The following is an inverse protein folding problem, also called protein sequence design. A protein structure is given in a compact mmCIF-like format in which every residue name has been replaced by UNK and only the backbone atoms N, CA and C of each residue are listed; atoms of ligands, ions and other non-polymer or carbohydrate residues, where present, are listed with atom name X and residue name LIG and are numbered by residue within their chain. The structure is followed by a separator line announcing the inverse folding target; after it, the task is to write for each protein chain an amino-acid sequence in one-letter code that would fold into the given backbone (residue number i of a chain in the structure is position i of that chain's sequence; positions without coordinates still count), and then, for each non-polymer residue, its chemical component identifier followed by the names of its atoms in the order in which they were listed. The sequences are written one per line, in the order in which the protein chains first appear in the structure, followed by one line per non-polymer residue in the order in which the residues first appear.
data_IF_740878266821
#
_entry.id   IF_740878266821
#
_cell.length_a   1.000
_cell.length_b   1.000
_cell.length_c   1.000
_cell.angle_alpha   90.00
_cell.angle_beta   90.00
_cell.angle_gamma   90.00
#
_symmetry.space_group_name_H-M   'P 1'
#
loop_
_entity.id
_entity.type
_entity.pdbx_description
1 polymer ?
#
# COMPACT_ATOMS: atom_id res chain seq x y z
N UNK A 1 0.82 -5.25 20.68
CA UNK A 1 1.69 -4.67 19.54
C UNK A 1 1.40 -3.74 19.33
N UNK A 2 3.11 -2.97 19.15
CA UNK A 2 3.00 -1.19 19.22
C UNK A 2 3.57 -0.70 17.41
N UNK A 3 1.72 -0.75 16.65
CA UNK A 3 1.62 -0.85 15.39
C UNK A 3 2.90 0.36 14.89
N UNK A 4 4.07 0.02 14.11
CA UNK A 4 4.78 1.23 13.24
C UNK A 4 3.45 1.59 12.08
N UNK A 5 3.02 2.21 12.13
CA UNK A 5 2.15 2.80 11.33
C UNK A 5 2.78 3.66 10.36
N UNK A 6 4.33 3.73 10.17
CA UNK A 6 5.11 4.10 9.15
C UNK A 6 5.41 3.03 7.85
N UNK A 7 4.90 1.63 8.00
CA UNK A 7 5.46 0.73 7.35
C UNK A 7 4.74 0.07 6.61
N UNK A 8 4.86 -0.01 4.59
CA UNK A 8 3.90 -0.60 4.28
C UNK A 8 3.71 -2.19 4.74
N UNK A 9 2.53 -2.63 4.66
CA UNK A 9 1.72 -3.99 5.05
C UNK A 9 0.93 -4.02 4.23
N UNK A 10 0.65 -5.62 3.98
CA UNK A 10 -0.21 -6.54 3.18
C UNK A 10 -0.97 -7.72 4.18
N UNK A 11 -1.65 -8.26 3.23
CA UNK A 11 -2.03 -9.70 3.37
C UNK A 11 -1.13 -10.34 1.82
N UNK A 12 -1.39 -11.55 2.53
CA UNK A 12 -0.83 -12.57 1.54
C UNK A 12 -1.96 -13.69 1.56
N UNK A 13 -1.95 -14.31 0.88
CA UNK A 13 -3.01 -15.68 0.21
C UNK A 13 -2.40 -16.99 0.52
N UNK A 14 -3.10 -17.44 1.72
CA UNK A 14 -2.71 -18.98 1.63
C UNK A 14 -2.61 -19.71 0.52
N UNK A 15 -3.23 -19.42 -0.29
CA UNK A 15 -3.69 -20.34 -1.40
C UNK A 15 -3.25 -20.25 -2.23
N UNK A 16 -1.75 -19.01 -2.54
CA UNK A 16 -0.76 -18.66 -3.42
C UNK A 16 0.13 -19.57 -3.03
N UNK A 17 0.56 -20.01 -2.03
CA UNK A 17 1.51 -20.82 -1.39
C UNK A 17 2.39 -21.73 -2.34
N UNK A 18 1.40 -22.66 -3.21
CA UNK A 18 2.25 -23.45 -3.84
C UNK A 18 2.49 -22.88 -5.47
N UNK A 19 2.21 -21.69 -5.43
CA UNK A 19 2.47 -20.87 -6.63
C UNK A 19 3.79 -19.49 -6.49
N UNK A 20 4.62 -20.03 -6.67
CA UNK A 20 5.55 -18.94 -6.12
C UNK A 20 6.39 -18.00 -7.46
N UNK A 21 5.63 -18.29 -8.64
CA UNK A 21 5.60 -17.05 -9.63
C UNK A 21 4.70 -16.17 -9.32
N UNK A 22 3.18 -16.37 -8.36
CA UNK A 22 2.75 -15.54 -8.49
C UNK A 22 3.09 -14.82 -6.99
N UNK A 23 3.54 -13.15 -7.32
CA UNK A 23 3.55 -12.70 -6.33
C UNK A 23 2.26 -11.77 -5.95
N UNK A 24 1.05 -11.38 -5.19
CA UNK A 24 0.23 -11.02 -5.25
C UNK A 24 0.46 -11.01 -3.60
N UNK A 25 -0.06 -9.27 -3.56
CA UNK A 25 0.01 -8.39 -2.16
C UNK A 25 -1.42 -7.51 -2.32
N UNK A 26 -2.30 -7.68 -1.19
CA UNK A 26 -2.96 -6.51 -0.86
C UNK A 26 -2.71 -5.62 -0.13
N UNK A 27 -2.36 -5.03 -0.31
CA UNK A 27 -1.68 -3.53 0.46
C UNK A 27 -2.95 -3.07 1.07
N UNK A 28 -2.10 -2.66 3.52
CA UNK A 28 -3.21 -2.30 3.99
C UNK A 28 -3.12 -0.71 3.73
N UNK A 29 -3.97 0.44 4.28
CA UNK A 29 -4.15 1.22 4.89
C UNK A 29 -2.85 2.22 5.19
N UNK A 30 -1.68 1.89 5.59
CA UNK A 30 -0.79 2.05 6.29
C UNK A 30 0.51 2.43 5.88
N UNK A 31 1.20 3.54 5.72
CA UNK A 31 2.54 3.26 5.29
C UNK A 31 2.68 4.15 4.53
N UNK A 32 1.73 4.66 3.67
CA UNK A 32 1.31 6.55 3.07
C UNK A 32 1.51 7.67 3.16
N UNK A 33 1.67 8.40 1.95
CA UNK A 33 1.77 10.14 3.05
C UNK A 33 0.61 10.49 2.30
N UNK A 34 -0.42 10.41 2.20
CA UNK A 34 -2.08 10.48 2.63
C UNK A 34 -2.39 11.10 3.78
N UNK A 35 -3.19 11.86 4.36
CA UNK A 35 -3.22 12.52 5.31
C UNK A 35 -5.35 12.55 5.74
N UNK A 36 -5.91 12.76 6.78
CA UNK A 36 -7.30 13.25 7.43
C UNK A 36 -7.74 12.23 6.65
N UNK A 37 -8.87 12.04 6.34
CA UNK A 37 -9.88 10.91 5.87
C UNK A 37 -9.25 9.88 4.79
N UNK A 38 -8.05 10.21 4.05
CA UNK A 38 -7.23 9.76 3.04
C UNK A 38 -6.10 8.83 4.47
N UNK A 39 -5.91 9.07 4.95
CA UNK A 39 -5.24 8.55 6.00
C UNK A 39 -4.99 6.89 5.87
N UNK A 40 -3.61 6.31 5.14
CA UNK A 40 -2.60 7.26 4.87
C UNK A 40 -2.14 6.18 3.41
N UNK A 41 -2.36 5.34 3.11
CA UNK A 41 -1.92 4.70 2.06
C UNK A 41 -3.28 5.19 0.15
N UNK A 42 -3.54 5.93 0.14
CA UNK A 42 -4.63 6.06 -0.51
C UNK A 42 -3.69 6.42 -2.15
N UNK A 43 -4.80 5.31 -2.86
CA UNK A 43 -4.64 5.16 -4.65
C UNK A 43 -5.04 5.64 -5.52
N UNK A 44 -6.72 5.76 -5.01
CA UNK A 44 -7.11 7.09 -6.08
C UNK A 44 -7.52 8.21 -6.47
N UNK A 45 -7.21 8.18 -7.68
CA UNK A 45 -7.59 9.89 -8.05
C UNK A 45 -8.61 10.75 -8.04
N UNK A 46 -9.48 9.49 -7.85
CA UNK A 46 -11.38 10.15 -7.89
C UNK A 46 -12.05 10.37 -6.42
N UNK A 47 -11.17 10.98 -5.18
CA UNK A 47 -11.68 11.02 -4.59
C UNK A 47 -11.50 12.13 -3.54
N UNK A 48 -11.07 12.76 -4.31
CA UNK A 48 -10.66 14.58 -3.78
C UNK A 48 -9.58 14.55 -2.71
N UNK A 49 -8.58 13.58 -2.76
CA UNK A 49 -7.07 13.43 -1.75
C UNK A 49 -5.91 14.01 -2.80
N UNK A 50 -4.90 14.62 -1.76
CA UNK A 50 -3.95 15.55 -2.74
C UNK A 50 -3.66 14.27 -4.09
N UNK A 51 -2.92 14.96 -5.23
CA UNK A 51 -2.70 13.83 -6.18
C UNK A 51 -1.03 13.86 -5.82
N UNK A 52 -0.55 14.69 -5.45
CA UNK A 52 0.96 14.54 -4.69
C UNK A 52 1.23 13.27 -3.68
N UNK A 53 0.08 13.12 -2.83
CA UNK A 53 0.28 11.91 -1.88
C UNK A 53 -0.42 10.81 -2.48
N UNK A 54 -1.08 11.00 -3.33
CA UNK A 54 -1.61 9.66 -4.49
C UNK A 54 -0.32 9.35 -5.01
N UNK A 55 0.44 9.98 -5.64
CA UNK A 55 1.40 9.48 -6.41
C UNK A 55 2.55 9.18 -5.86
N UNK A 56 2.86 10.04 -4.40
CA UNK A 56 4.02 8.96 -3.84
C UNK A 56 3.51 7.74 -2.97
N UNK A 57 2.26 7.08 -2.55
CA UNK A 57 1.67 6.17 -2.42
C UNK A 57 1.97 5.31 -3.50
N UNK A 58 1.38 5.66 -4.86
CA UNK A 58 2.28 4.54 -6.31
C UNK A 58 3.13 3.98 -6.32
N UNK A 59 4.51 5.26 -6.10
CA UNK A 59 5.63 4.79 -6.14
C UNK A 59 6.29 4.09 -5.35
N UNK A 60 5.77 4.32 -3.69
CA UNK A 60 5.83 3.36 -2.77
C UNK A 60 5.72 2.01 -3.35
N UNK A 61 4.47 1.98 -3.80
CA UNK A 61 4.03 0.30 -3.84
C UNK A 61 4.86 -0.05 -5.22
N UNK A 62 4.69 0.67 -6.34
CA UNK A 62 6.36 0.26 -7.68
C UNK A 62 7.51 -0.22 -7.12
N UNK A 63 8.21 0.86 -5.88
CA UNK A 63 9.02 0.20 -5.42
C UNK A 63 9.39 -1.45 -4.66
N UNK A 64 8.03 -1.27 -3.64
CA UNK A 64 7.83 -2.60 -3.22
C UNK A 64 7.94 -4.32 -4.10
N UNK A 65 6.92 -4.01 -5.16
CA UNK A 65 6.79 -4.76 -5.97
C UNK A 65 7.89 -5.06 -7.35
N UNK A 66 9.19 -4.12 -7.28
CA UNK A 66 10.20 -3.81 -8.26
C UNK A 66 11.73 -4.54 -6.95
N UNK A 67 11.23 -4.44 -5.64
CA UNK A 67 12.64 -4.83 -4.71
C UNK A 67 12.51 -6.60 -4.56
#
# INVERSE_FOLDING_TARGET
MQFEKSKLQWVEYDLLKDHPVIDAKTYLRHGGASENKFFSLNLSNQVGDSPDSVKMNRDLIKNDIQA
#
